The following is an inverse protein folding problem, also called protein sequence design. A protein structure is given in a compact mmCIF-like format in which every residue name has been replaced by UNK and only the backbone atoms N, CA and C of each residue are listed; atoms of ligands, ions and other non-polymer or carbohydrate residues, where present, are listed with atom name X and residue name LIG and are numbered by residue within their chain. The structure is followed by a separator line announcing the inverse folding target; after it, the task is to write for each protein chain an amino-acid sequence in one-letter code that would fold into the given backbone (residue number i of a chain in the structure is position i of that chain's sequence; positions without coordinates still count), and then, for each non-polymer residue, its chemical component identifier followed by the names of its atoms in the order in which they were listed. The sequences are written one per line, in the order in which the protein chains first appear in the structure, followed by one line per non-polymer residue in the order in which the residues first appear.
data_IF_885309684647
#
_entry.id   IF_885309684647
#
_cell.length_a   1.000
_cell.length_b   1.000
_cell.length_c   1.000
_cell.angle_alpha   90.00
_cell.angle_beta   90.00
_cell.angle_gamma   90.00
#
_symmetry.space_group_name_H-M   'P 1'
#
loop_
_entity.id
_entity.type
_entity.pdbx_description
1 polymer ?
#
# COMPACT_ATOMS: atom_id res chain seq x y z
N UNK A 1 4.66 33.93 8.05
CA UNK A 1 5.19 32.38 7.95
C UNK A 1 6.12 31.94 9.43
N UNK A 2 5.69 31.88 10.62
CA UNK A 2 5.71 32.15 11.92
C UNK A 2 5.03 30.72 12.77
N UNK A 3 3.83 30.33 12.28
CA UNK A 3 3.74 29.27 13.09
C UNK A 3 3.48 27.81 12.71
N UNK A 4 4.74 27.38 12.79
CA UNK A 4 4.66 25.72 12.59
C UNK A 4 4.69 25.04 13.97
N UNK A 5 3.79 24.26 14.28
CA UNK A 5 3.32 23.55 15.61
C UNK A 5 3.98 22.57 15.99
N UNK A 6 5.12 22.15 15.15
CA UNK A 6 5.90 21.39 14.61
C UNK A 6 7.15 21.09 15.34
N UNK A 7 8.17 21.12 16.26
CA UNK A 7 9.05 20.97 17.05
C UNK A 7 10.21 20.90 15.80
N UNK A 8 11.29 21.65 15.59
CA UNK A 8 12.12 21.29 14.91
C UNK A 8 13.31 19.94 15.08
N UNK A 9 13.35 19.56 16.27
CA UNK A 9 14.18 19.09 17.44
C UNK A 9 13.22 17.18 17.38
N UNK A 10 13.92 16.06 17.04
CA UNK A 10 13.15 14.97 16.84
C UNK A 10 12.81 14.75 18.08
N UNK A 11 11.18 15.14 18.22
CA UNK A 11 10.89 14.64 19.43
C UNK A 11 10.41 13.31 19.75
N UNK A 12 10.69 12.56 18.38
CA UNK A 12 9.87 10.74 17.94
C UNK A 12 11.05 10.61 17.89
N UNK A 13 12.09 9.97 18.36
CA UNK A 13 13.44 9.34 18.60
C UNK A 13 12.71 8.13 17.95
N UNK A 14 11.46 7.18 17.71
CA UNK A 14 10.99 6.32 17.88
C UNK A 14 10.92 6.40 15.85
N UNK A 15 10.08 6.88 15.39
CA UNK A 15 9.43 7.58 14.15
C UNK A 15 10.81 7.53 13.25
N UNK A 16 11.73 8.80 13.82
CA UNK A 16 12.84 8.95 13.14
C UNK A 16 13.76 7.51 13.00
N UNK A 17 14.12 6.23 14.00
CA UNK A 17 14.72 5.04 14.05
C UNK A 17 13.96 4.06 12.70
N UNK A 18 12.25 4.46 12.58
CA UNK A 18 11.56 3.48 11.59
C UNK A 18 11.93 4.15 10.34
N UNK A 19 11.71 5.29 10.34
CA UNK A 19 12.07 5.59 9.11
C UNK A 19 13.48 5.54 8.15
N UNK A 20 14.84 5.99 9.27
CA UNK A 20 16.02 4.99 8.86
C UNK A 20 15.80 3.72 8.75
N UNK A 21 14.89 2.43 9.20
CA UNK A 21 15.15 1.23 8.83
C UNK A 21 14.81 1.28 7.41
N UNK A 22 13.40 1.71 7.35
CA UNK A 22 12.82 1.61 6.10
C UNK A 22 13.15 2.27 4.70
N UNK A 23 13.82 3.42 4.92
CA UNK A 23 15.16 4.11 4.01
C UNK A 23 16.06 3.45 3.81
N UNK A 24 16.62 2.63 4.39
CA UNK A 24 17.99 1.87 4.77
C UNK A 24 18.03 0.74 4.32
N UNK A 25 16.94 -0.42 4.13
CA UNK A 25 16.65 -1.69 4.06
C UNK A 25 16.50 -1.65 2.33
N UNK A 26 18.01 -2.54 2.26
CA UNK A 26 18.23 -3.56 1.05
C UNK A 26 17.59 -4.84 0.70
N UNK A 27 17.26 -4.76 -0.98
CA UNK A 27 16.48 -6.33 -1.46
C UNK A 27 17.66 -7.67 -0.28
N UNK A 28 18.78 -7.28 -0.46
CA UNK A 28 19.86 -8.43 0.01
C UNK A 28 19.79 -8.54 1.36
N UNK A 29 19.20 -7.76 1.93
CA UNK A 29 18.49 -7.74 3.80
C UNK A 29 17.79 -8.58 3.97
N UNK A 30 16.93 -8.71 3.14
CA UNK A 30 15.52 -9.19 3.24
C UNK A 30 15.50 -10.45 3.43
N UNK A 31 15.20 -11.40 3.98
CA UNK A 31 15.03 -13.14 4.10
C UNK A 31 14.40 -13.26 3.07
N UNK A 32 14.94 -14.96 2.54
CA UNK A 32 14.66 -15.60 1.41
C UNK A 32 12.81 -15.87 1.55
N UNK A 33 12.47 -16.20 2.93
CA UNK A 33 11.14 -16.43 3.14
C UNK A 33 10.16 -15.24 2.88
N UNK A 34 10.57 -13.71 3.92
CA UNK A 34 9.87 -13.10 3.66
C UNK A 34 9.63 -12.23 2.24
N UNK A 35 10.86 -12.56 1.33
CA UNK A 35 11.03 -12.37 0.04
C UNK A 35 9.86 -12.63 -0.88
N UNK A 36 9.65 -14.30 -0.81
CA UNK A 36 8.58 -15.67 -1.03
C UNK A 36 7.51 -14.78 -0.70
N UNK A 37 7.59 -14.57 0.36
CA UNK A 37 6.16 -13.93 0.94
C UNK A 37 5.35 -12.90 0.06
N UNK A 38 6.28 -12.04 0.12
CA UNK A 38 5.89 -10.57 -0.35
C UNK A 38 5.63 -10.78 -1.98
N UNK A 39 6.41 -11.93 -2.64
CA UNK A 39 6.04 -12.09 -3.84
C UNK A 39 4.18 -12.65 -4.02
N UNK A 40 4.22 -13.44 -3.23
CA UNK A 40 2.81 -14.23 -3.53
C UNK A 40 2.02 -13.02 -2.81
N UNK A 41 1.75 -12.02 -1.99
CA UNK A 41 0.72 -11.21 -2.05
C UNK A 41 0.84 -10.28 -2.67
N UNK A 42 2.00 -9.80 -3.47
CA UNK A 42 2.15 -8.77 -4.65
C UNK A 42 1.05 -9.43 -6.03
N UNK A 43 1.35 -10.61 -6.01
CA UNK A 43 0.63 -11.96 -7.16
C UNK A 43 -0.65 -12.02 -6.91
N UNK A 44 -1.26 -12.34 -5.45
CA UNK A 44 -2.88 -12.10 -4.92
C UNK A 44 -3.34 -10.91 -5.35
N UNK A 45 -2.60 -9.96 -4.64
CA UNK A 45 -3.43 -8.35 -5.04
C UNK A 45 -3.62 -7.76 -6.37
N UNK A 46 -2.57 -8.08 -7.29
CA UNK A 46 -2.49 -7.69 -8.61
C UNK A 46 -3.67 -8.31 -8.96
N UNK A 47 -3.86 -9.86 -8.43
CA UNK A 47 -4.97 -10.84 -9.36
C UNK A 47 -6.48 -10.19 -8.50
N UNK A 48 -6.16 -9.66 -7.14
CA UNK A 48 -7.37 -8.72 -6.93
C UNK A 48 -7.94 -7.67 -7.75
N UNK A 49 -7.03 -6.51 -8.00
CA UNK A 49 -6.88 -5.81 -8.14
C UNK A 49 -7.99 -5.89 -10.47
N UNK A 50 -7.17 -7.29 -10.83
CA UNK A 50 -7.88 -7.40 -12.11
C UNK A 50 -9.02 -7.66 -12.33
N UNK A 51 -9.65 -8.54 -11.11
CA UNK A 51 -10.72 -9.18 -10.61
C UNK A 51 -12.01 -7.65 -10.25
N UNK A 52 -11.13 -7.04 -9.39
CA UNK A 52 -12.03 -5.57 -9.14
C UNK A 52 -12.56 -4.74 -9.64
N UNK A 53 -11.86 -4.44 -11.17
CA UNK A 53 -11.87 -3.79 -12.46
C UNK A 53 -13.00 -4.47 -13.09
N UNK A 54 -13.45 -5.93 -12.89
CA UNK A 54 -14.57 -6.00 -13.87
C UNK A 54 -15.75 -6.55 -13.09
N UNK A 55 -15.78 -5.68 -11.70
CA UNK A 55 -16.55 -5.33 -11.10
C UNK A 55 -17.72 -4.41 -10.97
N UNK A 56 -19.27 -4.19 -11.26
CA UNK A 56 -20.03 -2.98 -11.54
C UNK A 56 -19.06 -1.46 -10.92
N UNK A 57 -18.76 -1.97 -9.91
CA UNK A 57 -18.57 -0.47 -9.16
C UNK A 57 -16.77 -0.28 -9.60
N UNK A 58 -15.90 -1.21 -10.08
CA UNK A 58 -14.58 -1.06 -10.40
C UNK A 58 -14.43 -0.54 -12.06
N UNK A 59 -15.87 -0.49 -12.65
CA UNK A 59 -16.13 -0.18 -14.03
C UNK A 59 -16.37 1.50 -13.87
N UNK A 60 -17.23 1.99 -12.65
CA UNK A 60 -17.36 3.38 -12.47
C UNK A 60 -16.06 3.78 -11.73
N UNK A 61 -15.29 3.71 -11.36
CA UNK A 61 -14.39 3.78 -10.81
C UNK A 61 -13.06 4.16 -12.13
N UNK A 62 -13.22 2.94 -12.89
CA UNK A 62 -12.23 3.63 -13.58
C UNK A 62 -12.88 4.51 -14.92
N UNK A 63 -14.28 4.52 -14.84
CA UNK A 63 -14.83 5.55 -15.41
C UNK A 63 -14.14 6.69 -15.17
N UNK A 64 -14.32 7.35 -13.57
CA UNK A 64 -14.38 8.16 -13.49
C UNK A 64 -12.93 9.19 -13.01
N UNK A 65 -12.07 8.03 -13.15
CA UNK A 65 -10.39 8.21 -13.44
C UNK A 65 -9.91 8.44 -14.43
N UNK A 66 -10.61 7.49 -15.73
CA UNK A 66 -9.76 7.32 -16.88
C UNK A 66 -9.28 9.01 -17.47
N UNK A 67 -8.36 9.38 -17.60
CA UNK A 67 -7.66 10.62 -18.05
C UNK A 67 -7.31 10.64 -19.65
N UNK A 68 -7.71 9.29 -20.27
CA UNK A 68 -7.33 9.06 -21.68
C UNK A 68 -5.69 8.48 -22.14
N UNK A 69 -5.42 8.87 -22.56
CA UNK A 69 -3.87 7.99 -22.58
C UNK A 69 -2.67 8.74 -22.22
N UNK A 70 -2.08 8.79 -21.08
CA UNK A 70 -1.18 9.48 -20.85
C UNK A 70 0.14 8.30 -20.43
N UNK A 71 0.64 9.08 -21.77
CA UNK A 71 2.05 8.25 -22.49
C UNK A 71 3.40 8.85 -20.74
N UNK A 72 2.83 9.24 -20.23
CA UNK A 72 3.17 9.34 -18.47
C UNK A 72 2.68 8.71 -17.53
N UNK A 73 1.78 8.16 -17.51
CA UNK A 73 0.95 7.79 -16.53
C UNK A 73 1.35 6.24 -15.70
N UNK A 74 0.99 5.87 -15.14
CA UNK A 74 1.22 4.60 -14.28
C UNK A 74 0.05 4.08 -14.95
N UNK A 75 0.23 2.19 -14.98
CA UNK A 75 -0.78 1.51 -15.11
C UNK A 75 -2.00 1.18 -14.21
N UNK A 76 -3.37 0.93 -14.32
CA UNK A 76 -4.04 -0.14 -13.87
C UNK A 76 -4.14 -1.34 -14.42
N UNK A 77 -3.63 -2.54 -13.52
CA UNK A 77 -3.40 -4.02 -14.09
C UNK A 77 -4.90 -4.42 -14.79
N UNK A 78 -5.10 -5.23 -16.08
CA UNK A 78 -5.64 -5.41 -16.40
C UNK A 78 -7.10 -4.74 -17.52
N UNK A 79 -6.79 -3.50 -17.59
CA UNK A 79 -6.81 -2.86 -18.44
C UNK A 79 -6.35 -1.60 -18.67
N UNK A 80 -7.02 -0.69 -19.73
CA UNK A 80 -6.00 0.25 -20.82
C UNK A 80 -6.11 1.98 -20.27
N UNK A 81 -6.24 1.48 -18.65
CA UNK A 81 -6.24 2.68 -18.09
C UNK A 81 -4.83 3.16 -17.49
N UNK A 82 -4.35 4.38 -17.72
CA UNK A 82 -3.13 5.13 -17.78
C UNK A 82 -3.11 6.50 -16.40
N UNK A 83 -3.12 6.48 -15.47
CA UNK A 83 -3.42 8.09 -14.89
C UNK A 83 -2.04 8.54 -14.02
N UNK A 84 -2.02 9.64 -13.44
CA UNK A 84 -1.08 10.39 -12.70
C UNK A 84 -0.59 9.19 -11.51
N UNK A 85 0.49 9.01 -11.23
CA UNK A 85 1.03 8.16 -9.75
C UNK A 85 0.44 7.97 -8.95
N UNK A 86 -0.10 9.12 -8.64
CA UNK A 86 -1.04 9.30 -6.96
C UNK A 86 -1.93 8.73 -7.43
N UNK A 87 -2.90 8.83 -7.98
CA UNK A 87 -4.22 8.69 -8.75
C UNK A 87 -4.23 7.22 -9.12
N UNK A 88 -2.93 6.26 -9.72
CA UNK A 88 -3.11 4.94 -9.70
C UNK A 88 -2.86 4.51 -8.81
N UNK A 89 -2.09 4.27 -7.63
CA UNK A 89 -2.15 4.19 -6.65
C UNK A 89 -3.41 4.11 -5.71
N UNK A 90 -4.37 5.17 -5.78
CA UNK A 90 -5.37 5.25 -5.45
C UNK A 90 -6.57 4.32 -6.01
N UNK A 91 -6.57 4.28 -7.51
CA UNK A 91 -7.40 3.45 -7.93
C UNK A 91 -7.08 1.80 -7.72
N UNK A 92 -6.02 1.62 -7.98
CA UNK A 92 -4.97 0.04 -7.90
C UNK A 92 -5.53 -0.23 -6.20
N UNK A 93 -6.03 0.65 -5.16
CA UNK A 93 -5.93 0.21 -3.96
C UNK A 93 -7.57 0.12 -3.77
N UNK A 94 -8.43 0.64 -4.44
CA UNK A 94 -9.59 0.61 -4.52
C UNK A 94 -10.09 -0.25 -5.19
N UNK A 95 -9.55 -1.10 -6.53
CA UNK A 95 -9.76 -2.21 -7.12
C UNK A 95 -9.27 -3.38 -6.25
N UNK A 96 -7.84 -3.36 -5.90
CA UNK A 96 -7.59 -4.34 -4.75
C UNK A 96 -8.86 -4.91 -3.64
N UNK A 97 -9.39 -3.74 -3.01
CA UNK A 97 -10.28 -4.20 -2.43
C UNK A 97 -11.51 -3.89 -2.37
N UNK A 98 -12.38 -3.96 -3.39
CA UNK A 98 -13.74 -3.86 -4.01
C UNK A 98 -14.29 -5.39 -3.82
N UNK A 99 -13.44 -6.37 -3.91
CA UNK A 99 -13.93 -7.52 -3.26
C UNK A 99 -13.83 -8.22 -2.20
N UNK A 100 -12.53 -7.52 -0.76
CA UNK A 100 -12.29 -7.76 0.20
C UNK A 100 -12.01 -9.68 0.16
N UNK A 101 -10.86 -9.59 -1.44
CA UNK A 101 -10.46 -11.07 -1.26
C UNK A 101 -8.85 -11.06 -1.41
N UNK A 102 -8.04 -9.83 -1.00
CA UNK A 102 -6.26 -9.46 -0.68
C UNK A 102 -6.58 -10.17 0.85
N UNK A 103 -5.29 -10.16 1.00
CA UNK A 103 -4.34 -10.27 2.31
C UNK A 103 -5.34 -10.01 4.24
N UNK A 104 -5.45 -10.37 4.38
CA UNK A 104 -6.07 -10.12 5.63
C UNK A 104 -4.62 -10.59 6.98
N UNK A 105 -4.18 -9.41 7.59
CA UNK A 105 -3.04 -9.00 8.37
C UNK A 105 -3.94 -8.50 9.58
N UNK A 106 -3.23 -7.10 10.30
CA UNK A 106 -3.67 -5.90 10.58
C UNK A 106 -3.73 -5.25 9.75
N UNK A 107 -5.93 -5.61 9.66
CA UNK A 107 -6.52 -4.87 8.44
C UNK A 107 -5.83 -5.24 7.57
N UNK A 108 -6.00 -4.62 5.84
CA UNK A 108 -5.73 -5.18 4.66
C UNK A 108 -4.46 -4.25 3.93
N UNK A 109 -3.09 -4.30 4.37
CA UNK A 109 -2.03 -3.92 4.19
C UNK A 109 -1.50 -4.31 2.68
N UNK A 110 -2.40 -4.86 2.31
CA UNK A 110 -1.78 -4.89 0.54
C UNK A 110 -2.31 -4.24 -0.56
N UNK A 111 -3.81 -4.82 0.03
CA UNK A 111 -4.99 -2.90 -0.73
C UNK A 111 -4.06 -1.45 -0.41
N UNK A 112 -2.92 -1.13 0.06
CA UNK A 112 -2.60 0.02 0.37
C UNK A 112 -0.83 0.07 0.17
N UNK A 113 -0.32 -1.12 0.57
CA UNK A 113 1.13 -0.87 0.24
C UNK A 113 1.41 -1.18 -1.25
N UNK A 114 0.57 -2.56 -1.61
CA UNK A 114 1.06 -2.78 -3.39
C UNK A 114 0.66 -1.96 -4.29
N UNK A 115 -0.75 -1.42 -4.34
CA UNK A 115 -1.04 -0.29 -5.28
C UNK A 115 0.50 0.89 -5.55
N UNK A 116 0.47 1.49 -3.92
CA UNK A 116 1.50 2.15 -3.58
C UNK A 116 2.62 1.94 -4.52
N UNK A 117 3.35 1.06 -4.18
CA UNK A 117 4.48 0.76 -4.79
C UNK A 117 4.72 0.59 -5.80
N UNK A 118 3.44 0.05 -6.85
CA UNK A 118 3.20 -0.86 -8.22
C UNK A 118 3.69 0.76 -9.19
N UNK A 119 2.51 1.76 -8.52
CA UNK A 119 2.72 3.15 -8.87
C UNK A 119 3.93 3.86 -8.86
N UNK A 120 4.48 3.99 -7.76
CA UNK A 120 6.10 4.77 -7.89
C UNK A 120 6.58 3.73 -8.26
N UNK A 121 6.99 2.16 -8.25
CA UNK A 121 7.84 1.54 -9.75
C UNK A 121 8.14 1.63 -11.01
N UNK A 122 6.45 1.78 -11.23
CA UNK A 122 6.23 2.75 -12.80
C UNK A 122 6.60 3.99 -13.06
N UNK A 123 6.54 4.79 -11.69
CA UNK A 123 7.30 5.85 -12.12
C UNK A 123 8.28 6.16 -12.34
N UNK A 124 8.90 5.31 -11.09
CA UNK A 124 10.39 5.90 -11.08
C UNK A 124 11.62 4.85 -12.23
N UNK A 125 10.76 4.05 -12.64
CA UNK A 125 11.49 2.82 -13.61
C UNK A 125 12.16 1.69 -12.24
N UNK A 126 11.80 1.78 -11.54
CA UNK A 126 12.40 0.86 -10.82
C UNK A 126 12.51 -0.68 -10.67
N UNK A 127 13.98 -1.17 -10.70
CA UNK A 127 13.78 -2.82 -10.55
C UNK A 127 12.91 -3.80 -9.74
N UNK A 128 12.73 -4.71 -10.28
CA UNK A 128 11.84 -5.25 -9.44
C UNK A 128 12.02 -5.97 -7.79
N UNK A 129 13.52 -5.38 -7.83
CA UNK A 129 14.27 -5.76 -5.98
C UNK A 129 13.98 -4.79 -5.43
N UNK A 130 13.96 -3.26 -5.99
CA UNK A 130 13.82 -2.27 -5.39
C UNK A 130 11.82 -2.23 -5.42
N UNK A 131 11.23 -2.69 -6.16
CA UNK A 131 9.68 -2.84 -5.76
C UNK A 131 9.75 -3.03 -4.39
N UNK A 132 10.56 -5.16 -4.70
CA UNK A 132 9.80 -5.71 -3.43
C UNK A 132 10.41 -5.63 -2.15
N UNK A 133 11.49 -4.99 -2.49
CA UNK A 133 12.19 -3.77 -0.65
C UNK A 133 11.13 -2.92 -0.37
N UNK A 134 10.50 -2.31 -1.41
CA UNK A 134 9.52 -1.00 -1.07
C UNK A 134 7.76 -1.96 -0.32
N UNK A 135 7.60 -3.23 -1.15
CA UNK A 135 6.73 -3.35 -0.50
C UNK A 135 7.06 -4.48 0.86
N UNK A 136 8.09 -4.64 1.30
CA UNK A 136 8.55 -5.11 2.53
C UNK A 136 9.06 -4.18 3.23
N UNK A 137 9.56 -2.86 2.71
CA UNK A 137 9.19 -1.62 4.19
C UNK A 137 8.05 -0.90 4.24
N UNK A 138 6.92 -1.02 3.10
CA UNK A 138 5.77 -0.78 3.55
C UNK A 138 4.74 -1.70 4.59
N UNK A 139 4.91 -2.59 4.65
CA UNK A 139 4.16 -4.07 5.33
C UNK A 139 4.97 -3.79 6.66
N UNK A 140 6.33 -3.03 6.57
CA UNK A 140 7.11 -2.86 8.35
C UNK A 140 6.80 -2.03 8.60
N UNK A 141 6.40 -0.75 8.55
CA UNK A 141 5.78 0.41 8.48
C UNK A 141 4.52 0.44 8.81
N UNK A 142 3.55 0.19 8.17
CA UNK A 142 1.81 -0.61 8.45
C UNK A 142 1.98 -1.12 10.06
N UNK A 143 2.94 -2.33 10.03
CA UNK A 143 2.84 -3.33 11.25
C UNK A 143 3.53 -2.37 12.12
N UNK A 144 4.18 -1.92 12.31
CA UNK A 144 5.18 -0.96 13.55
C UNK A 144 4.07 0.20 13.89
N UNK A 145 3.50 1.00 13.08
CA UNK A 145 2.42 2.27 13.47
C UNK A 145 1.53 1.35 14.05
N UNK A 146 1.16 0.17 13.42
CA UNK A 146 -0.68 -0.36 13.83
C UNK A 146 0.27 -0.61 15.54
N UNK A 147 1.01 -1.45 15.67
CA UNK A 147 1.65 -2.27 17.33
C UNK A 147 1.55 -1.20 18.27
N UNK A 148 2.13 0.11 17.20
CA UNK A 148 2.57 1.41 18.49
C UNK A 148 0.86 1.37 19.21
N UNK A 149 -0.21 1.54 18.20
CA UNK A 149 -1.76 2.24 18.37
C UNK A 149 -2.40 0.93 18.90
N UNK A 150 -1.80 -0.19 19.29
CA UNK A 150 -2.83 -1.35 19.73
C UNK A 150 -3.23 -0.43 21.39
N UNK A 151 -4.66 -0.72 20.64
CA UNK A 151 -5.29 -0.32 22.62
C UNK A 151 -5.27 -1.55 23.02
N UNK A 152 -5.21 -0.97 24.55
CA UNK A 152 -5.52 -1.76 25.64
C UNK A 152 -6.69 -3.08 25.60
N UNK A 153 -6.30 -4.02 25.74
CA UNK A 153 -7.01 -6.04 25.12
C UNK A 153 -8.80 -4.90 25.71
N UNK A 154 -8.61 -4.10 26.93
CA UNK A 154 -10.02 -3.56 27.04
C UNK A 154 -10.88 -2.50 26.26
N UNK A 155 -9.83 -1.98 25.66
CA UNK A 155 -10.34 -0.71 24.46
C UNK A 155 -10.39 -1.90 23.49
N UNK A 156 -9.47 -2.95 23.04
CA UNK A 156 -10.02 -3.40 21.63
C UNK A 156 -11.13 -4.22 22.02
N UNK A 157 -11.51 -4.98 22.67
CA UNK A 157 -12.86 -5.37 23.30
C UNK A 157 -13.84 -4.67 23.16
N UNK A 158 -14.05 -3.34 23.33
CA UNK A 158 -15.11 -2.90 23.39
C UNK A 158 -15.51 -2.25 21.84
N UNK A 159 -14.20 -2.13 21.06
CA UNK A 159 -14.16 -1.43 19.54
C UNK A 159 -14.31 -2.49 18.89
N UNK A 160 -13.99 -3.49 18.65
CA UNK A 160 -13.58 -4.58 17.93
C UNK A 160 -14.73 -5.25 17.19
N UNK A 161 -16.22 -5.08 17.77
CA UNK A 161 -17.15 -5.57 16.65
C UNK A 161 -17.37 -3.93 15.43
N UNK A 162 -16.67 -3.85 15.35
CA UNK A 162 -16.79 -2.40 14.70
C UNK A 162 -15.85 -2.75 13.29
N UNK A 163 -15.02 -3.40 13.66
CA UNK A 163 -13.60 -4.03 12.72
C UNK A 163 -14.04 -5.32 12.06
N UNK A 164 -15.14 -5.97 11.91
CA UNK A 164 -14.67 -6.92 11.32
C UNK A 164 -16.23 -7.70 10.10
N UNK A 165 -16.51 -6.00 9.39
CA UNK A 165 -17.69 -6.02 8.70
C UNK A 165 -17.01 -4.99 7.99
N UNK A 166 -16.28 -5.37 6.70
CA UNK A 166 -16.70 -4.91 5.02
C UNK A 166 -16.67 -6.14 4.22
#
# INVERSE_FOLDING_TARGET
FEHILFPRDPIHLPAGQLARFLTDLRYEDIPDDVLHKAKLITLDTIGCIIAGANTPLGEKILAAYHSGNNQSGCCVPGTSCQTAPSLAAKVNAWLADVLDYEDVAVGHPSATVIPAALAMAEHLNASPQQFLAGVVAGYEAGIRVHDATLASPDVYRRFAVYHAWH
#
